data_IF_568973413163
#
_entry.id   IF_568973413163
#
_cell.length_a   1.000
_cell.length_b   1.000
_cell.length_c   1.000
_cell.angle_alpha   90.00
_cell.angle_beta   90.00
_cell.angle_gamma   90.00
#
_symmetry.space_group_name_H-M   'P 1'
#
loop_
_entity.id
_entity.type
_entity.pdbx_description
1 polymer ?
#
# COMPACT_ATOMS: atom_id res chain seq x y z
N UNK A 1 16.76 -11.32 -25.25
CA UNK A 1 15.29 -11.34 -25.50
C UNK A 1 14.63 -11.45 -24.09
N UNK A 2 14.17 -10.01 -24.44
CA UNK A 2 13.42 -9.97 -23.06
C UNK A 2 11.51 -9.82 -23.13
N UNK A 3 10.97 -11.02 -23.41
CA UNK A 3 10.05 -11.21 -22.64
C UNK A 3 9.45 -11.84 -21.66
N UNK A 4 9.11 -10.40 -20.46
CA UNK A 4 8.96 -10.72 -18.95
C UNK A 4 7.65 -10.53 -19.02
N UNK A 5 6.71 -10.63 -19.42
CA UNK A 5 5.42 -10.44 -18.85
C UNK A 5 5.64 -11.12 -16.82
N UNK A 6 6.08 -10.07 -16.71
CA UNK A 6 6.42 -10.62 -14.76
C UNK A 6 5.02 -11.31 -14.47
N UNK A 7 4.66 -11.99 -14.51
CA UNK A 7 3.56 -12.67 -13.17
C UNK A 7 3.78 -11.93 -11.37
N UNK A 8 4.22 -10.74 -11.40
CA UNK A 8 3.92 -9.83 -10.36
C UNK A 8 3.00 -9.56 -9.53
N UNK A 9 1.96 -10.09 -9.11
CA UNK A 9 0.94 -10.45 -8.26
C UNK A 9 0.74 -9.25 -7.18
N UNK A 10 1.55 -8.55 -7.50
CA UNK A 10 1.72 -7.27 -6.35
C UNK A 10 2.79 -6.09 -6.77
N UNK A 11 2.16 -6.14 -8.34
CA UNK A 11 2.82 -4.21 -8.62
C UNK A 11 1.92 -3.36 -8.14
N UNK A 12 3.20 -2.29 -7.05
CA UNK A 12 2.16 -1.45 -6.67
C UNK A 12 1.36 -0.65 -7.60
N UNK A 13 0.56 0.17 -6.78
CA UNK A 13 -0.42 1.13 -7.79
C UNK A 13 0.93 1.79 -8.55
N UNK A 14 0.47 2.15 -10.07
CA UNK A 14 1.41 2.88 -10.79
C UNK A 14 0.16 3.85 -11.23
N UNK A 15 1.00 4.92 -10.91
CA UNK A 15 -0.43 6.23 -11.88
C UNK A 15 -0.24 6.23 -13.51
N UNK A 16 -0.52 7.04 -14.36
CA UNK A 16 0.07 7.33 -15.65
C UNK A 16 -0.95 6.66 -17.10
N UNK A 17 -2.54 6.72 -16.39
CA UNK A 17 -3.48 5.96 -17.08
C UNK A 17 -4.88 6.36 -16.68
N UNK A 18 -5.84 6.39 -17.23
CA UNK A 18 -7.40 6.62 -16.93
C UNK A 18 -7.52 5.87 -16.16
N UNK A 19 -6.86 3.97 -15.67
CA UNK A 19 -7.90 3.71 -14.56
C UNK A 19 -7.40 4.72 -12.72
N UNK A 20 -6.28 4.85 -13.06
CA UNK A 20 -6.46 6.47 -11.40
C UNK A 20 -7.57 7.06 -11.48
N UNK A 21 -8.21 7.33 -12.41
CA UNK A 21 -9.59 8.30 -12.32
C UNK A 21 -10.51 7.47 -11.48
N UNK A 22 -10.97 6.00 -12.24
CA UNK A 22 -11.82 4.98 -11.01
C UNK A 22 -11.48 4.14 -10.08
N UNK A 23 -9.92 3.89 -9.69
CA UNK A 23 -9.10 3.56 -8.53
C UNK A 23 -8.87 5.10 -8.07
N UNK A 24 -9.32 5.72 -8.12
CA UNK A 24 -9.46 7.49 -6.95
C UNK A 24 -9.73 6.99 -5.41
N UNK A 25 -9.67 7.21 -4.23
CA UNK A 25 -10.25 7.22 -2.97
C UNK A 25 -11.61 7.13 -3.20
N UNK A 26 -11.66 8.36 -3.71
CA UNK A 26 -13.07 8.71 -4.23
C UNK A 26 -14.02 8.55 -4.88
N UNK A 27 -13.83 7.45 -5.73
CA UNK A 27 -14.44 6.87 -7.16
C UNK A 27 -14.22 5.36 -6.04
N UNK A 28 -13.20 4.83 -5.75
CA UNK A 28 -12.88 3.33 -4.96
C UNK A 28 -13.47 2.59 -6.11
N UNK A 29 -13.21 2.46 -7.23
CA UNK A 29 -13.95 1.34 -7.92
C UNK A 29 -12.14 0.59 -8.50
N UNK A 30 -12.29 -1.01 -8.05
CA UNK A 30 -10.74 -1.28 -8.58
C UNK A 30 -10.82 -1.72 -9.99
N UNK A 31 -10.05 -0.89 -10.46
CA UNK A 31 -9.81 -0.88 -12.28
C UNK A 31 -7.88 -1.44 -12.54
N UNK A 32 -8.13 -2.39 -12.47
CA UNK A 32 -6.75 -3.06 -13.33
C UNK A 32 -6.56 -2.67 -14.66
N UNK A 33 -5.14 -2.18 -14.51
CA UNK A 33 -4.37 -1.99 -15.81
C UNK A 33 -3.66 -2.86 -16.24
N UNK A 34 -3.85 -3.52 -17.62
CA UNK A 34 -2.87 -3.91 -18.22
C UNK A 34 -1.87 -3.28 -19.03
N UNK A 35 -0.91 -3.32 -19.02
CA UNK A 35 0.10 -2.59 -19.54
C UNK A 35 1.56 -3.42 -19.85
N UNK A 36 2.14 -2.92 -21.16
CA UNK A 36 3.93 -3.71 -21.72
C UNK A 36 4.59 -2.22 -20.89
N UNK A 37 4.99 -2.54 -19.79
CA UNK A 37 6.01 -1.13 -19.36
C UNK A 37 7.29 -1.61 -19.08
N UNK A 38 8.64 -0.99 -19.19
CA UNK A 38 8.39 -0.33 -20.12
C UNK A 38 8.79 -0.31 -21.53
N UNK A 39 7.71 0.51 -22.37
CA UNK A 39 7.65 0.50 -24.19
C UNK A 39 9.34 1.05 -24.60
N UNK A 40 9.58 0.93 -25.29
CA UNK A 40 10.96 1.28 -26.01
C UNK A 40 10.81 2.43 -26.86
N UNK A 41 9.18 2.26 -27.63
CA UNK A 41 8.83 3.20 -28.81
C UNK A 41 8.01 4.58 -28.29
N UNK A 42 7.26 4.37 -27.16
CA UNK A 42 6.56 5.30 -26.32
C UNK A 42 6.97 7.23 -26.44
N UNK A 43 5.72 7.53 -26.85
CA UNK A 43 6.13 9.05 -26.74
C UNK A 43 7.59 9.24 -27.98
N UNK A 44 8.07 8.77 -29.14
CA UNK A 44 8.58 8.70 -29.67
C UNK A 44 8.00 8.85 -31.37
N UNK A 45 8.77 9.82 -32.44
CA UNK A 45 8.50 9.10 -33.96
C UNK A 45 8.22 7.50 -34.28
N UNK A 46 8.78 6.97 -33.61
CA UNK A 46 8.75 5.41 -34.05
C UNK A 46 7.92 4.63 -33.22
N UNK A 47 6.46 5.11 -32.39
CA UNK A 47 5.44 4.62 -32.30
C UNK A 47 4.36 4.30 -33.57
N UNK A 48 4.79 3.18 -34.47
CA UNK A 48 4.03 3.12 -35.77
C UNK A 48 3.59 1.37 -35.70
N UNK A 49 2.61 1.28 -36.43
CA UNK A 49 2.15 -0.09 -36.49
C UNK A 49 2.92 -1.32 -36.74
N UNK A 50 4.21 -0.60 -37.22
CA UNK A 50 5.09 -1.92 -37.62
C UNK A 50 5.32 -2.64 -35.98
N UNK A 51 5.59 -1.47 -34.80
CA UNK A 51 5.96 -2.51 -33.88
C UNK A 51 5.11 -2.74 -33.04
N UNK A 52 3.66 -3.19 -33.15
CA UNK A 52 2.54 -4.01 -32.61
C UNK A 52 2.80 -5.24 -33.22
N UNK A 53 2.30 -5.89 -32.39
CA UNK A 53 2.92 -7.24 -32.27
C UNK A 53 1.19 -8.10 -31.88
N UNK A 54 1.08 -9.08 -33.26
CA UNK A 54 -0.22 -9.56 -33.11
C UNK A 54 -0.59 -10.57 -31.88
N UNK A 55 0.83 -10.90 -31.83
CA UNK A 55 0.73 -12.72 -30.74
C UNK A 55 0.23 -11.26 -29.33
N UNK A 56 0.56 -10.22 -29.00
CA UNK A 56 0.31 -9.33 -27.60
C UNK A 56 -0.79 -8.95 -27.80
N UNK A 57 -1.57 -8.98 -28.85
CA UNK A 57 -2.78 -8.30 -28.77
C UNK A 57 -3.93 -8.91 -28.69
N UNK A 58 -3.64 -10.59 -29.15
CA UNK A 58 -4.23 -11.64 -29.28
C UNK A 58 -4.10 -12.12 -27.06
N UNK A 59 -3.45 -12.29 -26.81
CA UNK A 59 -2.90 -12.56 -25.49
C UNK A 59 -3.56 -11.18 -24.65
N UNK A 60 -3.32 -10.14 -24.90
CA UNK A 60 -4.10 -9.07 -23.94
C UNK A 60 -5.76 -9.32 -24.12
N UNK A 61 -6.15 -9.26 -25.44
CA UNK A 61 -7.68 -9.06 -25.66
C UNK A 61 -7.64 -10.63 -25.18
N UNK A 62 -7.41 -11.32 -25.00
CA UNK A 62 -7.63 -12.59 -24.73
C UNK A 62 -8.03 -12.61 -22.47
N UNK A 63 -6.90 -12.20 -22.16
CA UNK A 63 -6.77 -11.75 -21.09
C UNK A 63 -7.45 -10.72 -20.33
N UNK A 64 -8.19 -10.05 -21.29
CA UNK A 64 -9.48 -8.75 -20.90
C UNK A 64 -10.44 -9.50 -21.14
N UNK A 65 -10.66 -10.20 -22.22
CA UNK A 65 -12.00 -11.46 -22.23
C UNK A 65 -12.47 -12.08 -20.97
N UNK A 66 -11.14 -12.71 -21.23
CA UNK A 66 -11.18 -13.48 -19.55
C UNK A 66 -11.76 -13.20 -18.52
N UNK A 67 -11.24 -11.84 -18.06
CA UNK A 67 -11.29 -11.78 -16.94
C UNK A 67 -12.65 -10.73 -16.91
N UNK A 68 -12.95 -10.34 -17.83
CA UNK A 68 -14.53 -9.85 -17.83
C UNK A 68 -15.49 -10.75 -17.78
N UNK A 69 -15.33 -11.81 -18.45
CA UNK A 69 -15.89 -12.85 -18.78
C UNK A 69 -16.79 -13.81 -17.05
N UNK A 70 -15.14 -13.78 -16.42
CA UNK A 70 -15.08 -14.51 -15.13
C UNK A 70 -15.79 -13.80 -14.32
N UNK A 71 -15.99 -12.01 -13.99
CA UNK A 71 -16.51 -11.30 -13.34
C UNK A 71 -17.97 -11.21 -13.70
N UNK A 72 -18.26 -11.46 -14.76
CA UNK A 72 -19.83 -11.52 -15.15
C UNK A 72 -20.53 -12.74 -14.76
N UNK A 73 -19.78 -13.91 -14.74
CA UNK A 73 -20.41 -14.94 -14.49
C UNK A 73 -19.94 -15.93 -13.01
N UNK A 74 -19.02 -15.12 -12.62
CA UNK A 74 -18.54 -15.58 -10.85
C UNK A 74 -20.00 -16.01 -10.60
N UNK A 75 -19.92 -17.52 -9.73
CA UNK A 75 -20.70 -18.00 -8.81
C UNK A 75 -20.17 -17.94 -7.58
N UNK A 76 -20.93 -18.51 -6.32
CA UNK A 76 -20.46 -18.22 -4.95
C UNK A 76 -19.43 -19.10 -4.75
N UNK A 77 -19.15 -20.56 -5.28
CA UNK A 77 -17.63 -21.23 -5.28
C UNK A 77 -16.40 -19.86 -6.13
N UNK A 78 -16.75 -19.17 -6.79
CA UNK A 78 -15.16 -18.43 -7.18
C UNK A 78 -15.36 -16.93 -6.40
N UNK A 79 -16.24 -16.64 -5.86
CA UNK A 79 -16.99 -15.24 -4.94
C UNK A 79 -15.90 -15.94 -3.89
N UNK A 80 -16.11 -16.95 -3.44
CA UNK A 80 -15.61 -17.28 -2.01
C UNK A 80 -14.34 -17.48 -2.05
N UNK A 81 -13.78 -17.96 -3.31
CA UNK A 81 -12.45 -18.40 -3.99
C UNK A 81 -11.78 -16.91 -4.08
N UNK A 82 -12.30 -16.35 -4.37
CA UNK A 82 -11.66 -14.60 -4.41
C UNK A 82 -11.72 -13.99 -3.07
N UNK A 83 -12.62 -13.99 -2.39
CA UNK A 83 -12.54 -13.92 -0.92
C UNK A 83 -11.00 -13.92 -0.20
N UNK A 84 -11.03 -15.48 -0.15
CA UNK A 84 -9.63 -15.55 0.28
C UNK A 84 -8.45 -15.33 -0.41
N UNK A 85 -8.55 -15.10 -1.90
CA UNK A 85 -7.20 -14.22 -2.02
C UNK A 85 -7.18 -13.00 -1.57
N UNK A 86 -8.00 -12.40 -1.46
CA UNK A 86 -7.84 -11.44 -0.88
C UNK A 86 -7.76 -11.28 0.58
N UNK A 87 -7.76 -11.99 1.40
CA UNK A 87 -7.48 -12.24 2.72
C UNK A 87 -5.78 -12.71 2.66
N UNK A 88 -5.47 -14.19 2.06
CA UNK A 88 -4.09 -14.30 2.30
C UNK A 88 -3.32 -12.93 1.53
N UNK A 89 -3.20 -12.39 0.25
CA UNK A 89 -2.92 -11.23 -0.29
C UNK A 89 -1.99 -9.95 0.86
N UNK A 90 -3.88 -9.68 1.44
CA UNK A 90 -3.79 -8.78 2.39
C UNK A 90 -3.08 -9.25 3.45
N UNK A 91 -3.17 -9.95 4.20
CA UNK A 91 -2.07 -10.44 4.95
C UNK A 91 -0.45 -10.40 4.87
N UNK A 92 -0.31 -10.84 3.38
CA UNK A 92 1.09 -10.84 2.78
C UNK A 92 1.16 -9.67 2.89
N UNK A 93 0.46 -8.15 2.35
CA UNK A 93 1.10 -7.01 2.26
C UNK A 93 1.47 -6.54 3.77
N UNK A 94 0.72 -6.52 4.79
CA UNK A 94 0.94 -6.33 6.09
C UNK A 94 1.98 -6.63 6.47
N UNK A 95 2.82 -8.11 5.99
CA UNK A 95 3.95 -8.82 7.05
C UNK A 95 5.16 -7.94 6.16
N UNK A 96 4.97 -7.79 4.86
CA UNK A 96 5.65 -6.96 3.45
C UNK A 96 6.09 -5.88 4.29
N UNK A 97 5.30 -4.73 4.39
CA UNK A 97 5.10 -3.47 4.94
C UNK A 97 6.01 -3.27 6.70
N UNK A 98 5.40 -4.33 7.35
CA UNK A 98 6.38 -4.75 8.79
C UNK A 98 7.81 -4.82 8.70
N UNK A 99 8.32 -6.01 7.71
CA UNK A 99 9.48 -6.42 7.16
C UNK A 99 9.98 -4.63 6.92
N UNK A 100 9.35 -4.20 5.53
CA UNK A 100 9.90 -2.69 4.69
C UNK A 100 10.20 -1.60 6.08
N UNK A 101 9.35 -1.66 6.99
CA UNK A 101 9.47 -0.87 8.57
C UNK A 101 10.54 -0.94 8.88
N UNK A 102 11.04 -2.09 9.28
CA UNK A 102 11.85 -2.38 10.29
C UNK A 102 13.41 -1.95 9.32
N UNK A 103 13.37 -2.52 8.07
CA UNK A 103 14.40 -2.20 7.22
C UNK A 103 14.47 -0.66 7.33
N UNK A 104 13.37 -0.19 6.90
CA UNK A 104 13.74 1.49 6.88
C UNK A 104 14.18 2.29 8.16
N UNK A 105 13.78 1.24 9.13
CA UNK A 105 14.15 1.41 10.41
C UNK A 105 15.57 1.74 10.90
N UNK A 106 16.65 0.31 10.46
CA UNK A 106 17.69 -0.01 10.46
C UNK A 106 18.75 1.01 9.75
N UNK A 107 18.20 1.05 7.94
CA UNK A 107 18.59 2.04 7.04
C UNK A 107 19.21 3.73 8.09
N UNK A 108 17.94 3.95 8.38
CA UNK A 108 18.47 5.47 9.29
C UNK A 108 18.81 5.46 10.21
N UNK A 109 18.81 4.39 11.24
CA UNK A 109 20.10 4.22 12.21
C UNK A 109 21.22 4.66 11.76
N UNK A 110 21.35 3.80 10.63
CA UNK A 110 22.74 3.32 10.32
C UNK A 110 23.76 4.84 9.51
N UNK A 111 22.45 5.49 8.96
CA UNK A 111 23.34 6.77 8.19
C UNK A 111 23.00 7.95 9.38
N UNK A 112 22.85 7.92 10.90
CA UNK A 112 23.27 8.78 12.04
C UNK A 112 24.11 8.94 12.03
N UNK A 113 24.62 7.53 12.27
CA UNK A 113 26.31 7.46 12.81
C UNK A 113 27.87 8.08 11.64
N UNK A 114 26.85 8.45 10.67
CA UNK A 114 28.31 8.76 9.61
C UNK A 114 28.10 9.95 8.80
N UNK A 115 28.00 10.98 9.99
CA UNK A 115 28.51 12.82 9.72
C UNK A 115 29.39 13.28 10.90
N UNK A 116 30.61 13.02 10.45
CA UNK A 116 31.57 13.80 11.45
C UNK A 116 30.79 14.99 11.33
N UNK A 117 30.84 16.10 12.65
CA UNK A 117 30.44 17.59 13.06
C UNK A 117 30.80 18.31 11.88
N UNK A 118 30.33 18.48 10.63
CA UNK A 118 30.25 20.00 9.90
C UNK A 118 29.04 20.81 10.36
N UNK A 119 29.42 21.66 11.06
CA UNK A 119 28.20 22.67 11.59
C UNK A 119 27.67 23.08 10.26
N UNK A 120 27.00 22.47 9.58
CA UNK A 120 26.13 23.19 8.23
C UNK A 120 25.74 24.89 9.06
N UNK A 121 25.84 25.67 8.05
CA UNK A 121 25.18 26.88 8.71
C UNK A 121 23.70 26.83 7.44
N UNK A 122 22.76 27.66 8.45
CA UNK A 122 21.32 28.19 7.90
C UNK A 122 20.59 27.23 7.67
N UNK A 123 19.24 27.18 7.99
CA UNK A 123 18.27 26.46 7.79
C UNK A 123 17.81 25.02 7.25
N UNK A 124 18.35 23.99 7.60
CA UNK A 124 18.00 22.80 7.75
C UNK A 124 17.36 22.28 8.92
N UNK A 125 16.45 21.48 8.92
CA UNK A 125 16.06 21.05 9.97
C UNK A 125 17.14 19.97 10.52
N UNK A 126 16.78 20.06 12.14
CA UNK A 126 17.81 19.44 12.95
C UNK A 126 17.65 18.15 12.28
N UNK A 127 18.22 17.29 12.49
CA UNK A 127 19.11 15.95 12.25
C UNK A 127 17.81 15.04 13.63
N UNK A 128 17.56 14.21 13.55
CA UNK A 128 16.56 13.63 14.40
C UNK A 128 17.72 13.14 15.21
N UNK A 129 17.63 13.09 17.07
CA UNK A 129 18.89 12.15 17.54
C UNK A 129 18.40 10.56 17.33
N UNK A 130 18.92 9.81 17.60
CA UNK A 130 19.01 8.43 17.40
C UNK A 130 17.74 7.79 18.67
N UNK A 131 17.67 8.32 19.72
CA UNK A 131 16.55 8.55 20.51
C UNK A 131 15.40 8.93 20.04
N UNK A 132 15.08 9.95 19.35
CA UNK A 132 14.17 10.43 19.03
C UNK A 132 13.42 9.95 17.57
N UNK A 133 14.35 9.49 16.76
CA UNK A 133 14.07 8.33 15.69
C UNK A 133 13.11 7.31 16.16
N UNK A 134 13.47 6.31 16.97
CA UNK A 134 13.33 5.32 17.81
C UNK A 134 11.88 5.78 18.07
N UNK A 135 11.06 6.82 19.01
CA UNK A 135 10.44 7.19 19.08
C UNK A 135 9.28 7.35 17.80
N UNK A 136 9.86 8.49 16.63
CA UNK A 136 8.49 8.34 15.67
C UNK A 136 8.55 7.06 14.87
N UNK A 137 9.40 6.07 14.83
CA UNK A 137 9.38 5.01 14.00
C UNK A 137 8.53 3.81 14.79
N UNK A 138 8.21 3.90 16.82
CA UNK A 138 7.67 3.64 16.67
C UNK A 138 5.55 3.80 16.80
N UNK A 139 5.38 5.26 16.76
CA UNK A 139 4.43 5.69 16.55
C UNK A 139 4.16 5.10 15.10
N UNK A 140 4.34 5.67 13.92
CA UNK A 140 4.68 5.61 12.78
C UNK A 140 4.26 4.27 12.27
N UNK A 141 4.88 3.09 12.73
CA UNK A 141 4.56 1.83 12.80
C UNK A 141 3.16 1.19 12.75
N UNK A 142 2.94 2.03 14.34
CA UNK A 142 1.17 1.39 14.57
C UNK A 142 0.29 1.80 13.51
N UNK A 143 0.72 3.38 13.01
CA UNK A 143 -0.53 3.84 12.13
C UNK A 143 -0.35 3.64 10.57
N UNK A 144 0.91 3.30 10.42
CA UNK A 144 1.16 2.91 9.17
C UNK A 144 0.45 1.10 8.52
N UNK A 145 0.75 0.42 10.03
CA UNK A 145 0.25 -1.11 9.79
C UNK A 145 -1.33 -0.79 9.96
N UNK A 146 -1.98 0.03 10.63
CA UNK A 146 -3.82 0.20 11.34
C UNK A 146 -4.17 0.58 10.10
N UNK A 147 -3.44 1.61 9.47
CA UNK A 147 -3.94 2.08 8.16
C UNK A 147 -4.28 1.21 6.49
N UNK A 148 -2.87 0.14 6.94
CA UNK A 148 -2.90 -1.06 5.65
C UNK A 148 -4.32 -1.93 5.78
N UNK A 149 -4.32 -1.96 7.31
CA UNK A 149 -5.87 -3.45 7.29
C UNK A 149 -7.05 -2.61 7.05
N UNK A 150 -6.93 -1.44 7.58
CA UNK A 150 -8.48 -0.94 7.08
C UNK A 150 -8.08 -0.75 5.76
N UNK A 151 -7.43 -0.83 4.79
CA UNK A 151 -7.22 -0.85 3.06
C UNK A 151 -7.34 -2.41 2.83
N UNK A 152 -6.76 -3.07 3.19
CA UNK A 152 -7.26 -4.60 3.87
C UNK A 152 -8.89 -5.12 3.82
N UNK A 153 -9.41 -4.48 4.89
CA UNK A 153 -10.95 -4.48 5.25
C UNK A 153 -11.95 -3.90 3.74
N UNK A 154 -11.45 -2.59 3.52
CA UNK A 154 -12.05 -1.96 2.32
C UNK A 154 -11.67 -3.44 0.79
N UNK A 155 -10.58 -4.03 0.96
CA UNK A 155 -10.82 -4.75 -0.33
C UNK A 155 -11.80 -5.96 0.14
N UNK A 156 -11.81 -6.29 1.30
CA UNK A 156 -12.59 -7.90 1.45
C UNK A 156 -14.00 -7.08 1.04
N UNK A 157 -14.47 -5.66 1.57
CA UNK A 157 -15.63 -5.52 1.09
C UNK A 157 -16.25 -5.45 -0.14
N UNK A 158 -15.04 -5.01 -0.98
CA UNK A 158 -15.34 -4.84 -2.25
C UNK A 158 -15.94 -6.20 -2.96
N UNK A 159 -15.45 -7.35 -2.44
CA UNK A 159 -16.21 -9.06 -2.90
C UNK A 159 -17.44 -9.09 -2.90
N UNK A 160 -17.97 -8.09 -1.80
CA UNK A 160 -19.57 -7.73 -2.02
C UNK A 160 -19.85 -7.45 -3.42
N UNK A 161 -19.45 -7.01 -3.75
CA UNK A 161 -19.93 -6.57 -5.59
C UNK A 161 -20.46 -7.60 -6.24
N UNK A 162 -19.16 -8.80 -6.40
CA UNK A 162 -19.66 -10.04 -7.38
C UNK A 162 -21.02 -11.02 -6.71
N UNK A 163 -21.96 -10.58 -5.86
CA UNK A 163 -22.90 -11.18 -5.24
C UNK A 163 -24.28 -11.00 -6.43
N UNK A 164 -25.42 -11.82 -6.75
CA UNK A 164 -25.89 -11.66 -7.32
C UNK A 164 -27.52 -11.60 -6.39
N UNK A 165 -27.81 -12.41 -5.78
CA UNK A 165 -28.62 -11.99 -5.13
C UNK A 165 -28.28 -12.19 -3.20
N UNK A 166 -29.27 -12.23 -2.23
CA UNK A 166 -29.33 -11.73 -1.39
C UNK A 166 -28.88 -13.24 0.22
N UNK A 167 -29.19 -14.38 -0.45
CA UNK A 167 -28.72 -14.96 -0.04
C UNK A 167 -27.38 -15.55 0.10
N UNK A 168 -26.31 -15.14 -1.12
CA UNK A 168 -24.98 -15.23 -1.12
C UNK A 168 -24.27 -13.84 -0.85
N UNK A 169 -25.12 -13.20 -0.80
CA UNK A 169 -24.66 -11.81 0.29
C UNK A 169 -24.69 -12.23 1.63
N UNK A 170 -25.44 -12.81 2.28
CA UNK A 170 -25.48 -13.21 3.75
C UNK A 170 -24.55 -13.91 4.27
N UNK A 171 -24.47 -15.51 3.21
CA UNK A 171 -23.22 -16.18 3.26
C UNK A 171 -21.74 -15.10 3.29
N UNK A 172 -21.59 -14.79 2.42
CA UNK A 172 -20.43 -13.93 1.94
C UNK A 172 -20.21 -13.00 3.25
N UNK A 173 -21.16 -12.34 3.65
CA UNK A 173 -20.98 -11.43 4.77
C UNK A 173 -20.33 -11.96 6.02
N UNK A 174 -20.85 -13.14 6.23
CA UNK A 174 -20.24 -13.62 7.97
C UNK A 174 -18.93 -14.21 7.47
N UNK A 175 -18.35 -14.88 6.22
CA UNK A 175 -16.95 -14.99 5.82
C UNK A 175 -16.82 -13.64 6.01
N UNK A 176 -16.52 -13.08 5.46
CA UNK A 176 -15.77 -11.65 5.38
C UNK A 176 -15.36 -11.05 6.82
N UNK A 177 -16.59 -10.75 7.95
CA UNK A 177 -16.18 -10.76 9.08
C UNK A 177 -15.23 -11.49 9.42
N UNK A 178 -15.19 -12.28 9.64
CA UNK A 178 -14.42 -13.41 10.27
C UNK A 178 -13.06 -12.85 9.64
N UNK A 179 -12.93 -12.97 8.43
CA UNK A 179 -11.51 -12.73 7.55
C UNK A 179 -10.85 -11.65 7.78
N UNK A 180 -11.65 -10.31 8.17
CA UNK A 180 -11.65 -8.95 8.76
C UNK A 180 -11.02 -9.21 10.19
N UNK A 181 -11.56 -10.33 11.14
CA UNK A 181 -10.65 -10.11 12.38
C UNK A 181 -9.51 -10.97 12.16
N UNK A 182 -9.29 -11.93 11.26
CA UNK A 182 -8.01 -12.77 11.01
C UNK A 182 -7.09 -11.23 10.77
N UNK A 183 -7.29 -10.35 9.70
CA UNK A 183 -6.51 -9.50 9.46
C UNK A 183 -5.92 -8.65 10.22
N UNK A 184 -7.16 -8.30 11.44
CA UNK A 184 -7.16 -7.04 12.71
C UNK A 184 -5.93 -8.11 13.29
N UNK A 185 -6.46 -9.41 13.90
CA UNK A 185 -5.45 -10.10 14.51
C UNK A 185 -4.16 -10.03 14.13
N UNK A 186 -3.41 -10.44 12.65
CA UNK A 186 -2.98 -10.33 12.14
C UNK A 186 -1.34 -9.22 12.06
N UNK A 187 -2.62 -7.61 11.66
CA UNK A 187 -1.74 -6.96 11.93
C UNK A 187 -1.67 -6.10 13.72
N UNK A 188 -1.98 -6.68 14.45
CA UNK A 188 -1.57 -6.48 15.69
C UNK A 188 -0.46 -7.17 16.31
N UNK A 189 -0.46 -8.69 15.20
CA UNK A 189 0.73 -9.15 15.77
C UNK A 189 1.88 -8.81 15.04
N UNK A 190 1.77 -8.33 13.84
CA UNK A 190 2.76 -7.60 13.55
C UNK A 190 3.39 -6.62 14.19
N UNK A 191 2.39 -5.45 14.51
CA UNK A 191 2.59 -4.22 15.20
C UNK A 191 3.82 -4.71 16.46
N UNK A 192 2.89 -5.45 16.95
CA UNK A 192 4.19 -5.92 18.58
C UNK A 192 4.97 -6.37 17.99
N UNK A 193 5.50 -7.43 17.02
CA UNK A 193 6.87 -8.01 16.74
C UNK A 193 7.85 -7.54 16.59
N UNK A 194 7.36 -5.96 15.48
CA UNK A 194 7.87 -5.47 15.03
C UNK A 194 8.34 -4.12 16.19
N UNK A 195 7.53 -3.86 16.89
CA UNK A 195 7.72 -2.89 17.96
C UNK A 195 8.59 -3.95 18.67
N UNK A 196 8.80 -5.16 19.14
CA UNK A 196 9.64 -5.92 20.13
C UNK A 196 11.27 -6.15 19.47
N UNK A 197 11.04 -6.21 18.08
CA UNK A 197 12.82 -6.54 17.15
C UNK A 197 13.12 -4.57 17.68
N UNK A 198 12.38 -3.47 17.24
CA UNK A 198 13.15 -2.18 17.50
C UNK A 198 13.30 -2.12 18.75
N UNK A 199 12.65 -2.86 20.01
CA UNK A 199 13.37 -2.20 21.63
C UNK A 199 14.29 -3.25 21.48
N UNK A 200 14.99 -4.59 20.79
CA UNK A 200 16.13 -5.48 21.21
C UNK A 200 16.91 -4.76 20.81
N UNK A 201 16.88 -3.97 19.27
CA UNK A 201 17.90 -3.35 18.44
C UNK A 201 18.29 -1.86 19.46
N UNK A 202 17.15 -1.46 20.02
CA UNK A 202 18.10 -0.31 20.89
C UNK A 202 18.83 -0.67 21.81
N UNK A 203 18.13 -1.44 22.58
CA UNK A 203 18.91 -1.80 23.92
C UNK A 203 20.20 -2.77 23.28
N UNK A 204 20.07 -3.06 22.33
CA UNK A 204 21.70 -3.78 22.18
C UNK A 204 22.54 -2.67 21.85
N UNK A 205 22.31 -1.56 21.61
CA UNK A 205 22.79 -0.44 21.09
C UNK A 205 23.00 1.05 22.45
N UNK A 206 22.51 0.71 23.49
CA UNK A 206 22.58 1.50 24.60
C UNK A 206 21.37 2.83 23.64
N UNK A 207 20.78 2.74 23.50
CA UNK A 207 20.00 3.83 22.33
C UNK A 207 18.56 4.11 23.77
N UNK A 208 18.44 4.97 24.68
CA UNK A 208 17.52 5.62 25.13
C UNK A 208 16.38 6.24 24.32
N UNK A 209 14.58 5.52 24.84
CA UNK A 209 13.58 6.50 24.29
C UNK A 209 13.33 7.78 24.24
N UNK A 210 13.60 8.70 23.55
CA UNK A 210 13.47 10.56 23.73
C UNK A 210 11.91 11.18 23.28
N UNK A 211 11.03 11.39 23.41
CA UNK A 211 10.09 11.93 22.72
C UNK A 211 10.08 12.94 22.20
N UNK A 212 9.99 13.10 20.53
CA UNK A 212 10.15 14.18 20.17
C UNK A 212 9.20 15.80 20.22
N UNK A 213 10.64 16.82 20.95
CA UNK A 213 9.92 18.18 21.19
C UNK A 213 8.54 18.46 20.26
N UNK A 214 7.36 19.22 20.61
CA UNK A 214 6.72 19.30 20.37
C UNK A 214 6.70 20.52 19.63
N UNK A 215 7.14 21.03 18.32
CA UNK A 215 7.54 21.95 17.80
C UNK A 215 6.04 22.88 18.05
N UNK A 216 6.71 24.34 18.60
CA UNK A 216 5.87 25.72 18.56
C UNK A 216 5.24 25.76 17.61
N UNK A 217 3.71 25.22 17.09
CA UNK A 217 3.35 25.83 16.11
C UNK A 217 3.11 27.42 15.74
N UNK A 218 3.72 27.88 14.54
CA UNK A 218 3.72 29.09 14.44
C UNK A 218 2.36 29.31 13.28
N UNK A 219 3.05 31.14 13.13
CA UNK A 219 1.42 31.88 12.82
C UNK A 219 1.42 30.75 10.94
N UNK A 220 2.00 30.53 10.50
CA UNK A 220 1.89 29.54 9.38
C UNK A 220 1.26 28.33 9.58
N UNK A 221 2.10 27.52 10.53
CA UNK A 221 1.42 26.24 11.04
C UNK A 221 0.02 26.52 11.17
N UNK A 222 -0.52 27.55 11.81
CA UNK A 222 -2.33 28.00 12.12
C UNK A 222 -2.94 28.45 10.97
N UNK A 223 -2.35 28.86 9.79
CA UNK A 223 -2.91 29.47 8.77
C UNK A 223 -3.12 28.31 7.50
N UNK A 224 -1.87 27.50 7.09
CA UNK A 224 -2.18 26.34 6.51
C UNK A 224 -2.96 25.03 6.72
N UNK A 225 -3.20 25.12 8.02
CA UNK A 225 -4.32 24.31 8.91
C UNK A 225 -5.46 24.77 8.44
N UNK A 226 -5.84 26.11 8.09
CA UNK A 226 -6.81 26.44 7.88
C UNK A 226 -6.92 26.81 5.95
N UNK A 227 -6.14 26.45 5.98
CA UNK A 227 -5.96 25.94 4.36
C UNK A 227 -6.28 24.11 3.59
N UNK A 228 -6.29 23.69 4.37
CA UNK A 228 -6.52 22.40 4.17
C UNK A 228 -7.89 22.28 3.38
N UNK A 229 -8.34 21.62 2.44
CA UNK A 229 -9.33 21.27 2.49
C UNK A 229 -10.43 20.29 3.11
N UNK A 230 -11.25 21.49 3.72
CA UNK A 230 -12.17 19.67 3.80
C UNK A 230 -13.18 19.35 2.98
N UNK A 231 -13.25 17.93 3.24
CA UNK A 231 -14.49 16.87 2.24
C UNK A 231 -15.65 17.33 2.88
N UNK A 232 -16.34 18.33 1.88
CA UNK A 232 -17.15 18.87 2.12
C UNK A 232 -18.57 17.36 1.49
N UNK A 233 -18.44 16.69 1.06
CA UNK A 233 -18.83 15.25 0.67
C UNK A 233 -18.55 13.96 1.31
N UNK A 234 -19.80 13.64 1.91
CA UNK A 234 -19.24 12.25 2.82
C UNK A 234 -19.95 11.19 1.75
N UNK A 235 -18.57 10.43 1.27
CA UNK A 235 -18.71 8.99 0.48
C UNK A 235 -19.31 8.26 1.44
#
# INVERSE_FOLDING_TARGET
GYATFKYANDQPLSGGSDHVVLGHPDVGIGTPMFIQWPDRYYHTGEDTIEKVSADILHLVGSLTATYCYYLANAELPDILWVAREVDVKGKGRITNLSKDLLNNFLIKLESIGDTPGKKKENNKPMALTKEQLVYQFLKKIESQILFRRDREHQALDSVMLLTKNKEEKEVLMNLLDEMKEGITTHSLAEINDTKVAIKRITESMNIEKESVPKRKKDKYDIFAKKMIPIKLIKG
#
